data_IF_882013907614
#
_entry.id   IF_882013907614
#
_cell.length_a   1.000
_cell.length_b   1.000
_cell.length_c   1.000
_cell.angle_alpha   90.00
_cell.angle_beta   90.00
_cell.angle_gamma   90.00
#
_symmetry.space_group_name_H-M   'P 1'
#
loop_
_entity.id
_entity.type
_entity.pdbx_description
1 polymer ?
#
# COMPACT_ATOMS: atom_id res chain seq x y z
N UNK A 1 -11.97 12.21 22.80
CA UNK A 1 -12.71 11.55 22.48
C UNK A 1 -11.90 11.20 20.75
N UNK A 2 -10.87 9.82 21.04
CA UNK A 2 -10.62 9.65 19.75
C UNK A 2 -11.18 9.35 18.43
N UNK A 3 -11.80 10.32 17.73
CA UNK A 3 -12.09 10.60 16.33
C UNK A 3 -12.12 9.11 15.57
N UNK A 4 -13.18 8.68 15.16
CA UNK A 4 -13.18 7.31 15.02
C UNK A 4 -13.05 7.53 13.55
N UNK A 5 -12.46 7.60 12.71
CA UNK A 5 -12.50 7.63 11.23
C UNK A 5 -12.99 6.11 10.28
N UNK A 6 -13.81 6.37 9.70
CA UNK A 6 -14.34 5.16 8.88
C UNK A 6 -13.09 5.41 7.49
N UNK A 7 -13.52 4.23 6.57
CA UNK A 7 -12.53 3.76 5.61
C UNK A 7 -13.28 5.15 4.69
N UNK A 8 -13.93 5.64 4.21
CA UNK A 8 -14.44 6.58 3.18
C UNK A 8 -14.32 8.29 4.09
N UNK A 9 -14.25 8.30 5.13
CA UNK A 9 -13.68 9.46 5.82
C UNK A 9 -11.73 9.70 5.58
N UNK A 10 -11.72 8.40 5.44
CA UNK A 10 -9.52 8.66 4.68
C UNK A 10 -9.75 8.94 3.60
N UNK A 11 -10.58 8.54 2.77
CA UNK A 11 -10.61 8.76 1.52
C UNK A 11 -10.99 10.50 0.93
N UNK A 12 -11.67 10.59 1.67
CA UNK A 12 -12.34 12.22 1.37
C UNK A 12 -11.59 12.75 2.23
N UNK A 13 -10.63 12.90 3.54
CA UNK A 13 -9.28 13.59 3.78
C UNK A 13 -8.15 13.80 2.62
N UNK A 14 -8.04 12.50 2.11
CA UNK A 14 -7.28 12.85 1.21
C UNK A 14 -7.94 13.36 -0.30
N UNK A 15 -9.20 13.14 -0.74
CA UNK A 15 -9.06 14.16 -1.58
C UNK A 15 -9.47 15.99 -1.18
N UNK A 16 -10.18 16.06 -0.14
CA UNK A 16 -10.17 17.51 0.33
C UNK A 16 -8.71 17.98 0.32
N UNK A 17 -7.73 17.33 0.74
CA UNK A 17 -6.30 17.95 0.88
C UNK A 17 -5.81 17.95 -0.85
N UNK A 18 -5.97 17.58 -1.80
CA UNK A 18 -5.54 17.49 -2.73
C UNK A 18 -6.14 18.50 -3.97
N UNK A 19 -7.41 19.16 -3.01
CA UNK A 19 -8.22 20.21 -3.44
C UNK A 19 -8.09 21.45 -2.94
N UNK A 20 -7.88 21.48 -2.21
CA UNK A 20 -7.30 22.63 -1.46
C UNK A 20 -5.69 23.10 -1.57
N UNK A 21 -5.16 21.56 -1.93
CA UNK A 21 -3.68 22.17 -2.47
C UNK A 21 -3.50 22.81 -3.58
N UNK A 22 -4.55 21.90 -4.67
CA UNK A 22 -5.05 22.67 -6.20
C UNK A 22 -5.21 24.47 -5.90
N UNK A 23 -6.29 24.45 -4.87
CA UNK A 23 -6.70 25.69 -4.72
C UNK A 23 -5.58 26.75 -4.52
N UNK A 24 -4.59 26.33 -4.17
CA UNK A 24 -3.34 27.34 -3.51
C UNK A 24 -2.25 26.92 -4.72
N UNK A 25 -2.60 26.66 -6.29
CA UNK A 25 -1.62 26.96 -7.30
C UNK A 25 -0.25 25.52 -6.66
N UNK A 26 -0.62 24.66 -5.93
CA UNK A 26 0.60 23.70 -5.91
C UNK A 26 0.27 22.18 -6.59
N UNK A 27 1.23 21.95 -7.36
CA UNK A 27 0.91 21.10 -8.31
C UNK A 27 1.56 19.81 -7.67
N UNK A 28 1.17 19.36 -7.14
CA UNK A 28 1.33 18.03 -5.95
C UNK A 28 0.25 17.64 -5.48
N UNK A 29 1.01 16.24 -5.41
CA UNK A 29 -0.43 14.98 -4.43
C UNK A 29 0.35 15.51 -3.07
N UNK A 30 -0.69 15.37 -2.13
CA UNK A 30 -0.39 15.64 -0.55
C UNK A 30 -0.04 14.64 -0.24
N UNK A 31 1.28 14.72 1.01
CA UNK A 31 2.24 14.06 1.85
C UNK A 31 1.90 13.97 3.12
N UNK A 32 2.01 12.92 3.69
CA UNK A 32 2.28 12.51 5.27
C UNK A 32 2.04 13.61 6.16
N UNK A 33 3.05 14.68 6.17
CA UNK A 33 3.05 15.80 6.71
C UNK A 33 1.91 16.96 6.51
N UNK A 34 1.14 16.80 5.33
CA UNK A 34 -0.01 17.81 5.26
C UNK A 34 -0.71 17.60 6.36
N UNK A 35 -0.47 16.07 7.09
CA UNK A 35 -2.07 15.78 8.16
C UNK A 35 -1.52 15.75 9.22
N UNK A 36 -2.27 15.35 10.66
CA UNK A 36 -2.48 14.84 11.92
C UNK A 36 -1.27 13.76 11.76
N UNK A 37 -0.58 13.51 12.96
CA UNK A 37 -0.54 11.70 13.07
C UNK A 37 -1.30 11.43 13.01
N UNK A 38 -2.84 11.89 13.99
CA UNK A 38 -3.76 10.34 14.34
C UNK A 38 -4.51 10.18 12.97
N UNK A 39 -5.02 10.93 11.55
CA UNK A 39 -5.26 11.18 10.40
C UNK A 39 -3.97 9.86 9.71
N UNK A 40 -2.73 10.61 9.81
CA UNK A 40 -1.97 9.48 9.28
C UNK A 40 -2.13 7.95 9.61
N UNK A 41 -2.30 7.92 10.93
CA UNK A 41 -2.39 6.01 11.56
C UNK A 41 -3.76 6.25 10.97
N UNK A 42 -4.73 6.50 10.75
CA UNK A 42 -6.19 6.28 10.38
C UNK A 42 -5.96 5.94 8.80
N UNK A 43 -5.42 6.40 8.09
CA UNK A 43 -5.27 6.47 6.43
C UNK A 43 -4.83 5.63 6.15
N UNK A 44 -3.28 4.79 6.92
CA UNK A 44 -2.66 3.92 6.74
C UNK A 44 -3.60 2.68 7.34
N UNK A 45 -4.19 2.65 8.31
CA UNK A 45 -5.01 1.52 8.54
C UNK A 45 -5.88 0.90 7.93
N UNK A 46 -6.56 2.13 7.08
CA UNK A 46 -7.25 1.40 6.23
C UNK A 46 -7.61 1.63 4.85
N UNK A 47 -6.55 2.27 3.98
CA UNK A 47 -6.17 2.34 2.71
C UNK A 47 -4.99 1.63 2.75
N UNK A 48 -4.16 1.33 3.74
CA UNK A 48 -2.96 0.76 3.31
C UNK A 48 -1.69 1.49 3.88
N UNK A 49 -0.81 0.75 3.15
CA UNK A 49 0.48 2.13 2.97
C UNK A 49 0.31 3.09 1.62
N UNK A 50 1.44 4.43 2.22
CA UNK A 50 0.70 5.87 1.58
C UNK A 50 0.50 5.53 0.58
N UNK A 51 1.28 5.19 -0.94
CA UNK A 51 0.80 5.09 -2.28
C UNK A 51 -0.05 4.53 -2.74
N UNK A 52 -0.89 3.15 -2.00
CA UNK A 52 -2.11 2.47 -2.18
C UNK A 52 -2.86 3.64 -1.79
N UNK A 53 -2.81 4.36 -0.61
CA UNK A 53 -4.03 5.07 0.14
C UNK A 53 -4.43 6.49 -1.36
N UNK A 54 -3.36 6.67 -1.57
CA UNK A 54 -3.21 7.59 -2.99
C UNK A 54 -4.18 6.96 -4.27
N UNK A 55 -3.58 5.79 -4.12
CA UNK A 55 -4.39 5.31 -5.38
C UNK A 55 -5.32 4.82 -5.14
N UNK A 56 -6.18 4.52 -4.02
CA UNK A 56 -7.90 4.50 -3.60
C UNK A 56 -8.36 5.63 -3.24
N UNK A 57 -7.54 6.71 -3.09
CA UNK A 57 -8.44 8.37 -3.42
C UNK A 57 -8.85 8.39 -4.62
N UNK A 58 -8.19 8.13 -5.91
CA UNK A 58 -7.87 8.51 -7.45
C UNK A 58 -7.03 9.39 -7.39
N UNK A 59 -6.19 10.26 -6.09
CA UNK A 59 -5.48 11.41 -6.75
C UNK A 59 -4.18 10.49 -7.63
N UNK A 60 -3.52 9.14 -7.19
CA UNK A 60 -2.92 8.33 -8.31
C UNK A 60 -3.30 6.81 -8.82
N UNK A 61 -2.63 7.47 -10.46
CA UNK A 61 -2.80 6.00 -11.12
C UNK A 61 -1.97 4.83 -10.31
N UNK A 62 -2.96 3.42 -10.32
CA UNK A 62 -1.87 2.45 -9.91
C UNK A 62 -0.97 1.84 -11.06
N UNK A 63 0.24 1.35 -10.08
CA UNK A 63 1.06 0.97 -11.55
C UNK A 63 0.54 -0.03 -12.49
N UNK A 64 1.17 -0.39 -13.26
CA UNK A 64 0.53 -0.96 -14.62
C UNK A 64 0.51 -1.96 -14.60
N UNK A 65 -0.29 -2.94 -15.28
CA UNK A 65 -0.89 -4.37 -14.46
C UNK A 65 0.31 -4.85 -14.57
N UNK A 66 1.17 -5.20 -15.59
CA UNK A 66 1.98 -6.05 -16.20
C UNK A 66 3.03 -6.02 -15.26
N UNK A 67 3.37 -5.03 -14.59
CA UNK A 67 4.43 -4.89 -13.06
C UNK A 67 4.09 -5.54 -12.35
N UNK A 68 2.71 -5.40 -12.02
CA UNK A 68 1.92 -6.02 -11.10
C UNK A 68 2.33 -7.53 -11.01
N UNK A 69 1.96 -8.29 -12.27
CA UNK A 69 1.95 -9.57 -12.76
C UNK A 69 2.99 -10.16 -12.42
N UNK A 70 4.18 -9.43 -13.37
CA UNK A 70 5.64 -9.94 -12.98
C UNK A 70 6.12 -9.77 -11.64
N UNK A 71 5.87 -9.04 -10.72
CA UNK A 71 6.10 -9.24 -9.30
C UNK A 71 5.37 -10.23 -8.79
N UNK A 72 4.25 -10.38 -8.78
CA UNK A 72 3.60 -11.60 -8.58
C UNK A 72 4.06 -13.27 -8.33
N UNK A 73 4.71 -12.90 -10.61
CA UNK A 73 5.19 -14.38 -10.70
C UNK A 73 6.30 -14.46 -9.80
N UNK A 74 7.53 -13.10 -9.88
CA UNK A 74 8.27 -13.02 -9.28
C UNK A 74 8.15 -14.22 -7.61
N UNK A 75 7.79 -13.48 -6.69
CA UNK A 75 7.28 -13.99 -5.75
C UNK A 75 6.61 -15.53 -5.62
N UNK A 76 5.91 -15.99 -6.58
CA UNK A 76 5.32 -17.05 -6.82
C UNK A 76 6.56 -18.42 -6.81
N UNK A 77 7.35 -17.84 -7.96
CA UNK A 77 8.69 -18.43 -8.11
C UNK A 77 9.53 -18.42 -6.87
N UNK A 78 9.96 -17.53 -6.17
CA UNK A 78 11.00 -17.73 -5.06
C UNK A 78 10.20 -18.79 -4.03
N UNK A 79 8.87 -18.51 -3.73
CA UNK A 79 7.78 -19.41 -2.98
C UNK A 79 7.93 -20.71 -3.27
N UNK A 80 7.92 -21.13 -4.56
CA UNK A 80 8.32 -22.61 -4.93
C UNK A 80 9.75 -23.25 -5.07
N UNK A 81 10.75 -21.92 -5.30
CA UNK A 81 12.07 -21.93 -4.64
C UNK A 81 12.11 -23.10 -3.01
N UNK A 82 11.95 -21.94 -2.53
CA UNK A 82 11.80 -22.15 -1.09
C UNK A 82 11.00 -23.56 -0.43
N UNK A 83 10.10 -24.23 -0.94
CA UNK A 83 9.28 -25.15 -0.77
C UNK A 83 10.43 -26.29 -1.37
N UNK A 84 10.62 -26.19 -2.27
CA UNK A 84 11.94 -27.66 -2.81
C UNK A 84 12.79 -27.64 -2.01
N UNK A 85 13.63 -26.08 -2.20
CA UNK A 85 14.47 -26.44 -1.02
C UNK A 85 14.57 -26.83 0.34
N UNK A 86 13.27 -26.44 1.38
CA UNK A 86 12.70 -27.38 2.32
C UNK A 86 12.52 -28.74 2.05
N UNK A 87 11.92 -29.31 1.04
CA UNK A 87 11.89 -30.76 0.51
C UNK A 87 12.98 -31.39 0.84
N UNK A 88 14.25 -30.77 -0.46
CA UNK A 88 15.78 -31.63 -0.59
C UNK A 88 16.21 -31.72 0.86
N UNK A 89 15.77 -30.63 1.89
CA UNK A 89 16.55 -30.20 3.26
C UNK A 89 16.05 -31.69 4.03
N UNK A 90 14.85 -31.98 3.98
CA UNK A 90 13.97 -32.97 4.99
C UNK A 90 13.79 -34.33 4.55
N UNK A 91 14.57 -34.47 3.22
CA UNK A 91 14.22 -35.68 2.62
C UNK A 91 16.12 -36.13 2.85
N UNK A 92 17.22 -35.49 2.73
CA UNK A 92 18.32 -35.85 3.37
C UNK A 92 18.50 -35.68 4.90
N UNK A 93 17.95 -35.10 5.74
CA UNK A 93 18.11 -35.82 7.13
C UNK A 93 16.69 -36.49 7.66
N UNK A 94 16.10 -37.50 6.75
CA UNK A 94 15.99 -38.51 6.84
C UNK A 94 16.81 -39.93 5.92
N UNK A 95 17.48 -39.53 5.74
CA UNK A 95 18.78 -40.29 5.12
C UNK A 95 19.61 -40.59 5.81
N UNK A 96 19.70 -39.69 6.82
CA UNK A 96 20.67 -40.10 7.92
C UNK A 96 19.89 -40.59 8.89
#
# INVERSE_FOLDING_TARGET
MPVKYTKDDCVKLLIEKQEFLASRGLERHPKREDFSPEEVVAIKAFLGPWPRALEAAGIKPPPPADRIAKNREKRIRAKQKRIIDKKAAKKRSNDI
#
